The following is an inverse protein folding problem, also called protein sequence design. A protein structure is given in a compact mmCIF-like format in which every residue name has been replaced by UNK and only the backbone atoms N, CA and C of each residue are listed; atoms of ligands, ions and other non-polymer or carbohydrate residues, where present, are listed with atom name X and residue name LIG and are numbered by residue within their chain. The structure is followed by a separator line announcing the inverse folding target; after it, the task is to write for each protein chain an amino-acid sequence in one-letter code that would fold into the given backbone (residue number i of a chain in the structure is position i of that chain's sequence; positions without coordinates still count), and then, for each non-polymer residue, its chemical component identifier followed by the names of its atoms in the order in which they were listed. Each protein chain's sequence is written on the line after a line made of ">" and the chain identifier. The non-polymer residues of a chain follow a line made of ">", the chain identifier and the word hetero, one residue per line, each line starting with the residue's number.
data_IF_599779336525
#
_entry.id   IF_599779336525
#
_cell.length_a   1.000
_cell.length_b   1.000
_cell.length_c   1.000
_cell.angle_alpha   90.00
_cell.angle_beta   90.00
_cell.angle_gamma   90.00
#
_symmetry.space_group_name_H-M   'P 1'
#
loop_
_entity.id
_entity.type
_entity.pdbx_description
1 polymer ?
#
# COMPACT_ATOMS: atom_id res chain seq x y z
N UNK A 1 -54.86 -7.00 0.82
CA UNK A 1 -53.85 -8.34 1.81
C UNK A 1 -53.57 -8.94 0.81
N UNK A 2 -52.41 -8.94 0.73
CA UNK A 2 -51.60 -10.67 0.22
C UNK A 2 -50.08 -10.51 1.21
N UNK A 3 -49.73 -11.49 1.40
CA UNK A 3 -48.96 -12.20 2.56
C UNK A 3 -48.24 -12.59 2.12
N UNK A 4 -47.10 -11.97 2.24
CA UNK A 4 -45.49 -12.35 1.88
C UNK A 4 -45.10 -13.67 2.72
N UNK A 5 -44.72 -14.79 2.39
CA UNK A 5 -44.01 -15.81 3.24
C UNK A 5 -42.52 -15.25 3.64
N UNK A 6 -42.72 -15.27 4.55
CA UNK A 6 -41.31 -15.64 5.24
C UNK A 6 -40.33 -16.64 5.21
N UNK A 7 -39.66 -16.93 4.25
CA UNK A 7 -38.78 -18.15 4.28
C UNK A 7 -37.54 -17.44 5.01
N UNK A 8 -37.18 -18.87 6.22
CA UNK A 8 -36.23 -18.52 7.62
C UNK A 8 -35.93 -20.27 7.04
N UNK A 9 -35.18 -20.10 6.03
CA UNK A 9 -34.10 -20.87 5.88
C UNK A 9 -32.85 -21.25 6.55
N UNK A 10 -32.53 -22.06 7.49
CA UNK A 10 -31.08 -21.99 7.47
C UNK A 10 -30.28 -22.70 5.75
N UNK A 11 -29.04 -22.38 5.47
CA UNK A 11 -28.62 -22.80 4.71
C UNK A 11 -27.72 -23.80 5.22
N UNK A 12 -27.88 -25.22 4.49
CA UNK A 12 -27.11 -26.10 5.07
C UNK A 12 -25.57 -26.34 4.38
N UNK A 13 -24.95 -27.15 5.16
CA UNK A 13 -23.28 -27.12 5.07
C UNK A 13 -22.96 -26.93 3.97
N UNK A 14 -23.92 -27.82 2.64
CA UNK A 14 -23.17 -28.44 1.61
C UNK A 14 -23.00 -26.83 0.39
N UNK A 15 -24.12 -25.58 1.09
CA UNK A 15 -23.88 -24.39 0.26
C UNK A 15 -23.22 -23.18 0.10
N UNK A 16 -22.01 -23.82 1.42
CA UNK A 16 -20.91 -23.12 1.72
C UNK A 16 -19.73 -22.80 1.57
N UNK A 17 -19.72 -23.86 0.68
CA UNK A 17 -18.19 -23.89 -0.20
C UNK A 17 -18.61 -23.85 -1.60
N UNK A 18 -18.37 -22.72 -1.94
CA UNK A 18 -18.23 -22.38 -4.30
C UNK A 18 -17.06 -22.40 -4.42
N UNK A 19 -15.95 -23.60 -4.57
CA UNK A 19 -15.03 -23.51 -4.63
C UNK A 19 -14.97 -22.71 -6.87
N UNK A 20 -14.25 -21.53 -6.68
CA UNK A 20 -14.36 -21.04 -7.80
C UNK A 20 -13.15 -21.30 -8.62
N UNK A 21 -13.25 -22.71 -9.36
CA UNK A 21 -12.31 -23.09 -10.16
C UNK A 21 -12.28 -21.72 -11.60
N UNK A 22 -11.05 -21.47 -11.75
CA UNK A 22 -11.22 -20.43 -13.16
C UNK A 22 -11.22 -21.69 -14.18
N UNK A 23 -12.22 -21.15 -15.15
CA UNK A 23 -12.63 -21.81 -16.26
C UNK A 23 -10.94 -21.86 -17.09
N UNK A 24 -10.22 -22.88 -16.84
CA UNK A 24 -9.03 -23.09 -18.01
C UNK A 24 -9.27 -22.91 -19.55
N UNK A 25 -9.27 -21.93 -20.27
CA UNK A 25 -8.36 -21.97 -21.61
C UNK A 25 -7.34 -21.63 -22.01
N UNK A 26 -6.56 -22.26 -21.12
CA UNK A 26 -5.28 -22.22 -22.06
C UNK A 26 -5.06 -22.62 -22.92
N UNK A 27 -3.87 -21.53 -24.01
CA UNK A 27 -3.46 -21.79 -24.79
C UNK A 27 -2.46 -23.49 -25.30
N UNK A 28 -2.99 -24.49 -25.78
CA UNK A 28 -2.90 -25.86 -25.99
C UNK A 28 -1.04 -26.28 -25.63
N UNK A 29 -0.54 -25.16 -25.34
CA UNK A 29 0.94 -26.26 -25.15
C UNK A 29 1.74 -25.47 -23.58
N UNK A 30 0.85 -25.34 -22.75
CA UNK A 30 1.38 -25.43 -21.35
C UNK A 30 1.87 -26.92 -20.75
N UNK A 31 3.26 -26.42 -20.70
CA UNK A 31 4.01 -27.35 -20.14
C UNK A 31 3.60 -28.63 -19.55
N UNK A 32 3.81 -29.97 -19.74
CA UNK A 32 3.53 -30.97 -19.02
C UNK A 32 4.06 -30.95 -17.96
N UNK A 33 4.29 -29.77 -16.57
CA UNK A 33 4.44 -29.56 -15.45
C UNK A 33 3.27 -29.58 -14.24
N UNK A 34 2.23 -29.84 -14.36
CA UNK A 34 0.79 -29.69 -13.85
C UNK A 34 1.27 -30.30 -13.12
N UNK A 35 1.49 -31.48 -12.76
CA UNK A 35 1.14 -32.74 -11.92
C UNK A 35 2.39 -32.41 -10.64
N UNK A 36 3.48 -31.63 -10.89
CA UNK A 36 4.63 -31.43 -10.00
C UNK A 36 4.34 -29.74 -9.25
N UNK A 37 3.32 -28.85 -9.69
CA UNK A 37 2.98 -27.83 -8.94
C UNK A 37 2.04 -28.25 -7.70
N UNK A 38 2.27 -26.95 -6.62
CA UNK A 38 2.22 -27.57 -5.01
C UNK A 38 0.80 -26.45 -5.43
N UNK A 39 -0.58 -27.14 -5.20
CA UNK A 39 -2.19 -26.55 -5.16
C UNK A 39 -1.92 -25.54 -3.86
N UNK A 40 -2.61 -24.29 -3.71
CA UNK A 40 -3.04 -23.24 -2.70
C UNK A 40 -4.02 -22.82 -3.17
N UNK A 41 -4.50 -22.25 -2.14
CA UNK A 41 -6.10 -21.34 -1.60
C UNK A 41 -5.94 -20.24 -1.42
N UNK A 42 -6.63 -18.92 -2.05
CA UNK A 42 -7.00 -17.99 -1.56
C UNK A 42 -8.10 -17.58 -0.59
N UNK A 43 -8.44 -17.73 0.45
CA UNK A 43 -9.78 -17.65 1.33
C UNK A 43 -10.06 -16.49 1.86
N UNK A 44 -11.29 -16.15 1.10
CA UNK A 44 -11.79 -14.65 1.85
C UNK A 44 -12.06 -14.75 3.12
N UNK A 45 -12.68 -13.83 3.75
CA UNK A 45 -13.13 -13.88 5.33
C UNK A 45 -14.64 -14.20 4.64
N UNK A 46 -15.63 -13.81 3.72
CA UNK A 46 -16.83 -14.64 3.79
C UNK A 46 -16.92 -16.07 3.70
N UNK A 47 -15.49 -16.39 3.13
CA UNK A 47 -15.56 -17.82 2.72
C UNK A 47 -16.02 -18.13 1.35
N UNK A 48 -15.24 -17.31 0.70
CA UNK A 48 -15.31 -17.62 -1.04
C UNK A 48 -14.02 -17.98 -1.37
N UNK A 49 -13.59 -19.76 -1.59
CA UNK A 49 -12.22 -20.02 -1.91
C UNK A 49 -11.66 -19.68 -3.21
N UNK A 50 -10.85 -19.58 -4.04
CA UNK A 50 -10.13 -19.60 -5.01
C UNK A 50 -9.05 -20.54 -4.94
N UNK A 51 -8.92 -21.14 -6.36
CA UNK A 51 -7.82 -22.22 -5.92
C UNK A 51 -6.79 -21.51 -7.04
N UNK A 52 -5.50 -21.89 -6.76
CA UNK A 52 -4.23 -21.75 -7.51
C UNK A 52 -2.89 -22.63 -7.22
N UNK A 53 -1.75 -21.94 -7.72
CA UNK A 53 -0.67 -22.90 -7.38
C UNK A 53 -0.15 -21.88 -6.41
N UNK A 54 0.96 -22.35 -5.61
CA UNK A 54 1.88 -21.86 -4.64
C UNK A 54 3.26 -21.65 -5.40
N UNK A 55 3.52 -20.21 -4.60
CA UNK A 55 5.12 -20.14 -5.13
C UNK A 55 5.36 -19.05 -4.12
N UNK A 56 6.72 -19.21 -3.96
CA UNK A 56 7.92 -18.00 -3.11
C UNK A 56 7.64 -18.85 -1.86
N UNK A 57 7.64 -18.32 -0.70
CA UNK A 57 7.54 -18.50 1.05
C UNK A 57 6.55 -20.05 1.32
N UNK A 58 6.91 -20.70 1.54
CA UNK A 58 6.35 -21.77 1.94
C UNK A 58 4.84 -21.74 3.28
N UNK A 59 4.99 -20.91 3.84
CA UNK A 59 4.21 -20.64 5.49
C UNK A 59 2.89 -19.97 4.79
N UNK A 60 2.07 -20.62 5.30
CA UNK A 60 0.53 -19.32 5.04
C UNK A 60 0.41 -18.00 5.64
N UNK A 61 -0.29 -17.10 5.36
CA UNK A 61 -0.46 -16.06 5.99
C UNK A 61 -1.78 -15.39 5.78
N UNK A 62 -2.18 -14.99 6.36
CA UNK A 62 -3.65 -13.76 7.07
C UNK A 62 -3.26 -12.30 6.42
N UNK A 63 -4.01 -11.87 5.73
CA UNK A 63 -3.68 -10.33 5.34
C UNK A 63 -5.18 -9.68 5.17
N UNK A 64 -4.76 -8.41 4.58
CA UNK A 64 -6.17 -7.49 4.46
C UNK A 64 -5.75 -7.32 2.38
N UNK A 65 -6.56 -8.34 1.68
CA UNK A 65 -6.46 -8.20 0.35
C UNK A 65 -6.96 -7.01 0.02
N UNK A 66 -5.59 -6.61 -1.09
CA UNK A 66 -6.12 -5.16 -1.55
C UNK A 66 -5.19 -5.56 -3.53
N UNK A 67 -5.69 -4.60 -4.02
CA UNK A 67 -5.12 -5.07 -5.62
C UNK A 67 -4.90 -3.51 -6.16
N UNK A 68 -3.59 -3.84 -6.99
CA UNK A 68 -3.21 -2.71 -7.72
C UNK A 68 -3.05 -2.63 -9.01
N UNK A 69 -3.38 -1.82 -10.02
CA UNK A 69 -3.81 -1.96 -11.34
C UNK A 69 -2.71 -1.51 -12.12
N UNK A 70 -1.18 -1.36 -11.56
CA UNK A 70 -0.24 -1.47 -12.08
C UNK A 70 0.26 -1.75 -13.70
N UNK A 71 0.86 -2.15 -14.73
CA UNK A 71 1.01 -2.55 -15.86
C UNK A 71 2.41 -2.90 -15.29
N UNK A 72 3.47 -2.32 -14.47
CA UNK A 72 4.60 -2.74 -14.31
C UNK A 72 4.86 -1.92 -12.82
N UNK A 73 6.24 -2.14 -12.31
CA UNK A 73 6.34 -1.46 -10.69
C UNK A 73 6.02 -2.37 -9.77
N UNK A 74 5.99 -3.49 -10.02
CA UNK A 74 5.76 -4.68 -9.02
C UNK A 74 6.70 -4.61 -7.93
N UNK A 75 8.34 -4.77 -8.44
CA UNK A 75 9.22 -4.40 -7.50
C UNK A 75 9.24 -3.10 -6.58
N UNK A 76 8.67 -2.56 -6.75
CA UNK A 76 8.23 -1.12 -6.12
C UNK A 76 7.03 -1.41 -5.00
N UNK A 77 6.14 -2.19 -5.54
CA UNK A 77 4.72 -2.58 -5.08
C UNK A 77 5.54 -3.56 -3.71
N UNK A 78 5.94 -4.72 -4.16
CA UNK A 78 6.50 -5.64 -3.05
C UNK A 78 7.72 -4.94 -1.58
N UNK A 79 7.83 -3.56 -2.49
CA UNK A 79 9.10 -3.25 -1.27
C UNK A 79 8.56 -1.70 -0.63
N UNK A 80 7.22 -1.61 -1.24
CA UNK A 80 6.57 -0.12 -0.76
C UNK A 80 6.43 -0.60 0.94
N UNK A 81 6.75 0.43 1.83
CA UNK A 81 6.07 -0.41 3.88
C UNK A 81 4.79 -0.57 3.85
N UNK A 82 4.14 1.14 2.64
CA UNK A 82 2.64 1.00 2.91
C UNK A 82 2.07 -0.15 2.42
N UNK A 83 2.18 -1.10 2.44
CA UNK A 83 1.62 -2.46 2.00
C UNK A 83 1.98 -3.22 2.96
N UNK A 84 2.60 -3.08 4.18
CA UNK A 84 2.63 -4.01 5.38
C UNK A 84 1.32 -4.47 6.16
N UNK A 85 1.31 -5.23 6.35
CA UNK A 85 -0.08 -6.50 6.81
C UNK A 85 -0.73 -6.95 5.53
N UNK A 86 -0.45 -5.97 4.38
CA UNK A 86 -1.53 -6.92 3.09
C UNK A 86 -1.42 -8.08 2.43
N UNK A 87 -1.90 -8.77 1.97
CA UNK A 87 -1.62 -9.46 1.03
C UNK A 87 -2.27 -8.38 -0.51
N UNK A 88 -1.26 -8.70 -1.09
CA UNK A 88 -1.06 -7.40 -2.40
C UNK A 88 -1.55 -8.78 -3.80
N UNK A 89 -2.63 -7.74 -4.44
CA UNK A 89 -2.56 -8.92 -5.83
C UNK A 89 -2.78 -7.75 -7.03
N UNK A 90 -1.89 -8.39 -7.82
CA UNK A 90 -1.60 -7.47 -9.08
C UNK A 90 -2.27 -7.87 -10.47
N UNK A 91 -2.96 -6.92 -10.44
CA UNK A 91 -4.15 -7.32 -11.57
C UNK A 91 -3.89 -7.13 -12.95
N UNK A 92 -2.64 -6.49 -13.55
CA UNK A 92 -1.99 -7.48 -14.73
C UNK A 92 -1.34 -8.92 -14.65
N UNK A 93 -1.87 -8.99 -15.82
CA UNK A 93 -2.31 -10.52 -16.38
C UNK A 93 -0.57 -11.41 -15.93
N UNK A 94 0.63 -10.46 -16.64
CA UNK A 94 1.92 -10.96 -15.96
C UNK A 94 2.60 -10.49 -15.33
N UNK A 95 3.30 -11.11 -14.27
CA UNK A 95 4.18 -10.31 -13.38
C UNK A 95 5.55 -11.08 -13.32
N UNK A 96 6.56 -10.61 -13.06
CA UNK A 96 8.22 -11.49 -13.10
C UNK A 96 8.66 -10.93 -14.37
N UNK A 97 8.29 -10.52 -15.02
CA UNK A 97 8.73 -10.87 -16.55
C UNK A 97 10.38 -9.70 -16.44
N UNK A 98 10.48 -8.61 -15.94
CA UNK A 98 11.95 -8.19 -15.84
C UNK A 98 13.06 -9.15 -14.50
N UNK A 99 12.46 -9.55 -14.16
CA UNK A 99 13.18 -10.32 -12.62
C UNK A 99 12.97 -9.42 -11.32
N UNK A 100 13.85 -9.44 -10.58
CA UNK A 100 14.59 -9.02 -9.60
C UNK A 100 15.39 -7.49 -9.99
N UNK A 101 15.36 -6.37 -9.49
CA UNK A 101 16.25 -5.37 -9.67
C UNK A 101 16.47 -4.18 -8.44
N UNK A 102 17.50 -4.80 -7.54
CA UNK A 102 17.63 -4.64 -6.18
C UNK A 102 17.55 -2.73 -6.36
N UNK A 103 17.81 -1.86 -7.41
CA UNK A 103 18.03 -0.84 -7.47
C UNK A 103 16.52 0.19 -7.40
N UNK A 104 15.56 -0.55 -7.80
CA UNK A 104 13.69 0.09 -8.24
C UNK A 104 13.31 -0.52 -6.81
N UNK A 105 14.20 -0.90 -6.02
CA UNK A 105 13.32 -1.13 -4.28
C UNK A 105 13.18 0.07 -3.26
N UNK A 106 12.16 0.43 -3.58
CA UNK A 106 11.41 1.83 -2.09
C UNK A 106 12.00 0.79 -0.65
N UNK A 107 12.17 -0.40 0.00
CA UNK A 107 12.50 -0.56 1.08
C UNK A 107 12.52 -2.21 1.00
N UNK A 108 12.26 -2.58 2.53
CA UNK A 108 12.19 -4.18 2.47
C UNK A 108 10.89 -4.71 2.09
N UNK A 109 10.49 -6.13 1.70
CA UNK A 109 9.41 -6.53 1.40
C UNK A 109 8.71 -6.51 2.64
N UNK A 110 7.67 -6.23 2.75
CA UNK A 110 6.87 -6.17 3.92
C UNK A 110 5.38 -6.85 3.48
N UNK A 111 5.25 -7.17 2.42
CA UNK A 111 3.57 -7.51 1.80
C UNK A 111 3.53 -8.67 2.90
N UNK A 112 2.33 -9.38 3.39
CA UNK A 112 2.09 -10.33 3.79
C UNK A 112 2.03 -11.34 2.71
N UNK A 113 1.45 -11.39 1.58
CA UNK A 113 1.24 -12.63 0.66
C UNK A 113 1.43 -11.81 -1.13
N UNK A 114 1.39 -12.24 -1.84
CA UNK A 114 1.38 -12.22 -3.11
C UNK A 114 0.85 -12.72 -4.16
N UNK A 115 -0.55 -12.21 -4.95
CA UNK A 115 -1.61 -12.83 -5.91
C UNK A 115 -1.40 -12.22 -6.90
N UNK A 116 -1.14 -13.29 -8.26
CA UNK A 116 -1.24 -12.71 -9.45
C UNK A 116 -1.90 -13.61 -10.36
N UNK A 117 -2.07 -13.57 -11.21
CA UNK A 117 -2.53 -14.14 -12.78
C UNK A 117 -1.57 -15.49 -13.28
N UNK A 118 -0.57 -14.58 -13.64
CA UNK A 118 0.49 -15.63 -14.01
C UNK A 118 1.64 -14.67 -13.54
N UNK A 119 2.45 -15.68 -13.21
CA UNK A 119 4.15 -15.14 -12.67
C UNK A 119 5.29 -15.83 -14.34
N UNK A 120 6.51 -15.10 -14.31
CA UNK A 120 7.32 -15.47 -15.53
C UNK A 120 8.47 -16.31 -14.77
N UNK A 121 8.51 -17.21 -15.06
CA UNK A 121 9.95 -18.20 -13.93
C UNK A 121 11.19 -17.81 -14.79
N UNK A 122 11.38 -17.52 -15.96
CA UNK A 122 12.47 -16.84 -16.66
C UNK A 122 12.38 -15.59 -17.59
N UNK A 123 12.38 -14.67 -16.22
CA UNK A 123 12.71 -13.32 -16.77
C UNK A 123 13.92 -12.95 -17.52
N UNK A 124 13.47 -11.89 -18.18
CA UNK A 124 14.35 -11.26 -19.47
C UNK A 124 14.71 -9.94 -19.21
N UNK A 125 15.24 -9.53 -18.44
CA UNK A 125 15.74 -7.90 -18.60
C UNK A 125 17.48 -7.91 -18.65
N UNK A 126 17.65 -6.53 -19.02
CA UNK A 126 19.55 -6.66 -19.01
C UNK A 126 20.12 -6.69 -17.63
N UNK A 127 18.95 -5.94 -16.44
CA UNK A 127 19.30 -5.20 -15.50
C UNK A 127 18.68 -6.23 -14.32
N UNK A 128 18.31 -7.52 -14.79
CA UNK A 128 17.76 -8.34 -13.94
C UNK A 128 18.92 -9.05 -13.22
N UNK A 129 18.44 -9.72 -11.64
CA UNK A 129 19.41 -9.86 -11.05
C UNK A 129 18.93 -11.42 -10.26
N UNK A 130 17.44 -12.01 -10.42
CA UNK A 130 16.72 -12.80 -9.96
C UNK A 130 15.60 -12.76 -10.51
N UNK A 131 14.95 -14.10 -9.88
CA UNK A 131 13.57 -14.20 -10.10
C UNK A 131 12.46 -14.10 -8.89
N UNK A 132 11.38 -13.96 -9.57
CA UNK A 132 10.10 -13.52 -8.04
C UNK A 132 10.04 -14.55 -7.08
N UNK A 133 10.24 -15.96 -7.94
CA UNK A 133 10.16 -16.78 -6.97
C UNK A 133 10.84 -17.30 -5.49
N UNK A 134 11.98 -17.19 -5.97
CA UNK A 134 13.83 -17.37 -5.43
C UNK A 134 13.36 -16.06 -4.38
N UNK A 135 12.67 -14.54 -4.72
CA UNK A 135 12.78 -13.49 -4.15
C UNK A 135 11.46 -13.85 -2.77
N UNK A 136 10.90 -14.13 -3.53
CA UNK A 136 9.67 -13.86 -1.88
C UNK A 136 10.05 -15.35 -0.91
N UNK A 137 10.76 -16.04 -1.73
CA UNK A 137 10.80 -17.18 -0.61
C UNK A 137 11.72 -16.92 0.24
N UNK A 138 12.90 -16.53 -0.44
CA UNK A 138 13.93 -15.61 0.80
C UNK A 138 13.81 -14.91 2.08
N UNK A 139 12.42 -14.58 1.59
CA UNK A 139 12.01 -13.85 2.69
C UNK A 139 10.65 -14.11 3.27
N UNK A 140 10.57 -15.59 3.13
CA UNK A 140 9.61 -15.83 3.95
C UNK A 140 8.18 -15.20 3.26
N UNK A 141 7.57 -14.85 2.15
CA UNK A 141 6.40 -14.66 1.61
C UNK A 141 5.70 -15.64 1.17
N UNK A 142 4.49 -15.93 1.14
CA UNK A 142 4.22 -16.88 0.58
C UNK A 142 3.05 -16.30 -0.73
N UNK A 143 3.47 -17.08 -2.13
CA UNK A 143 2.73 -15.90 -3.28
C UNK A 143 1.81 -17.46 -3.49
N UNK A 144 0.87 -16.75 -4.76
CA UNK A 144 -0.10 -17.82 -5.40
C UNK A 144 -0.45 -17.42 -6.36
N UNK A 145 -0.50 -17.87 -7.37
CA UNK A 145 -0.50 -17.53 -8.96
C UNK A 145 -1.44 -18.62 -9.72
N UNK A 146 -2.42 -18.23 -11.07
CA UNK A 146 -3.45 -19.43 -11.60
C UNK A 146 -4.78 -18.68 -11.14
N UNK A 147 -4.86 -17.65 -10.27
CA UNK A 147 -5.87 -17.01 -9.34
C UNK A 147 -6.68 -16.40 -10.47
N UNK A 148 -8.17 -15.85 -10.76
CA UNK A 148 -8.81 -15.23 -11.37
C UNK A 148 -8.69 -13.61 -10.21
N UNK A 149 -7.64 -12.66 -10.73
CA UNK A 149 -7.69 -11.63 -9.96
C UNK A 149 -8.21 -10.61 -11.12
N UNK A 150 -8.99 -10.88 -11.60
CA UNK A 150 -10.32 -10.07 -12.40
C UNK A 150 -11.43 -9.70 -11.69
N UNK A 151 -11.98 -11.40 -11.32
CA UNK A 151 -12.93 -11.95 -10.28
C UNK A 151 -12.29 -10.96 -9.13
N UNK A 152 -11.82 -11.67 -8.49
CA UNK A 152 -11.24 -11.28 -7.45
C UNK A 152 -11.42 -9.59 -6.94
N UNK A 153 -10.72 -8.60 -8.63
CA UNK A 153 -11.21 -7.46 -8.10
C UNK A 153 -12.36 -7.45 -8.56
N UNK A 154 -13.43 -7.29 -9.11
CA UNK A 154 -14.73 -7.10 -9.03
C UNK A 154 -15.44 -7.33 -7.47
N UNK A 155 -14.93 -8.48 -7.27
CA UNK A 155 -15.74 -8.96 -5.55
C UNK A 155 -15.04 -7.55 -4.55
N UNK A 156 -14.11 -7.71 -4.52
CA UNK A 156 -13.49 -6.64 -3.71
C UNK A 156 -14.14 -4.55 -4.06
N UNK A 157 -14.23 -4.74 -5.18
CA UNK A 157 -14.99 -3.32 -5.51
C UNK A 157 -16.30 -3.34 -5.39
N UNK A 158 -17.01 -4.69 -5.32
CA UNK A 158 -18.71 -4.49 -5.04
C UNK A 158 -18.50 -4.36 -3.16
N UNK A 159 -17.79 -5.20 -2.57
CA UNK A 159 -18.24 -5.27 -0.89
C UNK A 159 -16.95 -4.31 -0.40
N UNK A 160 -15.75 -3.70 -0.63
CA UNK A 160 -14.80 -3.32 0.00
C UNK A 160 -13.84 -4.11 0.00
N UNK A 161 -12.74 -3.66 0.87
CA UNK A 161 -11.59 -4.35 1.17
C UNK A 161 -11.74 -5.17 2.21
N UNK A 162 -11.39 -7.03 2.18
CA UNK A 162 -11.61 -7.78 2.81
C UNK A 162 -10.25 -8.50 3.22
N UNK A 163 -10.45 -9.61 4.14
CA UNK A 163 -9.64 -10.07 4.80
C UNK A 163 -8.98 -11.06 3.95
N UNK A 164 -8.40 -12.09 3.56
CA UNK A 164 -8.12 -13.58 2.83
C UNK A 164 -7.16 -13.89 4.06
N UNK A 165 -6.72 -15.19 3.81
CA UNK A 165 -5.58 -16.19 4.07
C UNK A 165 -5.22 -16.94 2.64
N UNK A 166 -4.32 -16.80 2.59
CA UNK A 166 -3.34 -17.68 1.38
C UNK A 166 -2.95 -18.83 2.31
N UNK A 167 -3.18 -20.26 1.85
CA UNK A 167 -3.15 -21.32 2.79
C UNK A 167 -2.74 -22.60 1.78
N UNK A 168 -2.27 -23.81 2.33
CA UNK A 168 -2.22 -25.08 1.66
C UNK A 168 -3.55 -26.00 1.31
N UNK A 169 -4.16 -25.92 2.35
CA UNK A 169 -5.61 -26.64 2.70
C UNK A 169 -6.25 -25.18 3.36
N UNK A 170 -7.79 -25.58 3.09
CA UNK A 170 -8.89 -24.69 3.47
C UNK A 170 -9.48 -24.84 5.10
N UNK A 171 -8.95 -23.74 5.43
CA UNK A 171 -9.00 -23.94 7.39
C UNK A 171 -10.72 -23.90 7.38
N UNK A 172 -10.86 -25.03 8.31
CA UNK A 172 -12.30 -25.49 8.71
C UNK A 172 -13.26 -24.03 9.84
N UNK A 173 -12.49 -23.11 10.04
CA UNK A 173 -12.40 -22.35 11.10
C UNK A 173 -11.78 -21.37 10.40
N UNK A 174 -12.83 -19.95 10.15
CA UNK A 174 -12.24 -18.42 9.50
C UNK A 174 -11.92 -17.25 10.48
N UNK A 175 -11.92 -17.53 11.80
CA UNK A 175 -12.12 -16.74 12.89
C UNK A 175 -10.71 -15.87 12.95
N UNK A 176 -9.74 -16.50 12.70
CA UNK A 176 -8.25 -15.76 12.52
C UNK A 176 -8.42 -14.84 11.08
N UNK A 177 -9.05 -15.24 9.72
CA UNK A 177 -9.01 -14.17 8.97
C UNK A 177 -9.85 -13.22 9.24
N UNK A 178 -11.01 -13.11 9.71
CA UNK A 178 -12.26 -12.19 9.46
C UNK A 178 -12.16 -11.32 11.08
N UNK A 179 -10.92 -11.70 11.50
CA UNK A 179 -10.61 -11.09 12.96
C UNK A 179 -9.15 -10.31 12.82
N UNK A 180 -8.69 -10.56 11.54
CA UNK A 180 -7.32 -9.75 11.02
C UNK A 180 -7.89 -8.39 11.08
N UNK A 181 -6.38 -7.79 11.54
CA UNK A 181 -6.22 -6.25 11.67
C UNK A 181 -5.19 -5.72 11.28
N UNK A 182 -4.92 -4.62 10.46
CA UNK A 182 -3.63 -3.96 10.31
C UNK A 182 -3.89 -2.98 11.55
N UNK A 183 -2.75 -3.40 12.27
CA UNK A 183 -2.48 -2.51 13.50
C UNK A 183 -0.91 -2.37 14.14
N UNK A 184 -0.76 -1.47 14.46
CA UNK A 184 0.58 -1.03 14.79
C UNK A 184 2.06 -1.17 13.72
N UNK A 185 1.63 -1.08 12.62
CA UNK A 185 2.79 -1.08 11.57
C UNK A 185 3.29 0.27 11.33
N UNK A 186 3.15 1.26 11.72
CA UNK A 186 4.33 2.35 11.72
C UNK A 186 5.40 2.39 12.36
N UNK A 187 5.14 1.74 13.71
CA UNK A 187 5.72 1.16 15.05
C UNK A 187 7.24 -0.07 14.67
N UNK A 188 6.63 -1.15 13.79
CA UNK A 188 7.19 -2.01 13.15
C UNK A 188 8.11 -1.70 11.57
N UNK A 189 7.64 -1.27 10.98
CA UNK A 189 8.03 -0.33 9.05
C UNK A 189 8.86 0.98 9.79
N UNK A 190 9.22 1.57 11.18
CA UNK A 190 9.95 2.82 11.02
C UNK A 190 11.39 2.47 11.47
N UNK A 191 12.41 3.60 10.52
CA UNK A 191 13.81 2.79 11.03
C UNK A 191 14.01 2.92 12.58
N UNK A 192 14.76 2.40 13.19
CA UNK A 192 15.31 1.86 14.47
C UNK A 192 16.25 3.16 14.94
N UNK A 193 17.15 3.41 13.89
CA UNK A 193 18.04 4.89 14.59
C UNK A 193 17.90 5.81 13.41
N UNK A 194 18.44 6.90 13.63
CA UNK A 194 18.92 8.08 13.09
C UNK A 194 19.48 7.81 12.14
N UNK A 195 19.38 8.50 10.66
CA UNK A 195 20.42 8.34 9.67
C UNK A 195 20.45 9.28 8.45
N UNK A 196 21.72 9.57 8.34
CA UNK A 196 22.08 10.60 7.71
C UNK A 196 22.06 10.54 5.91
N UNK A 197 22.07 11.23 4.93
CA UNK A 197 21.78 11.30 3.72
C UNK A 197 22.21 12.31 2.96
N UNK A 198 23.45 12.25 2.71
CA UNK A 198 23.81 13.60 2.02
C UNK A 198 23.17 13.97 1.25
N UNK A 199 23.27 15.49 0.31
CA UNK A 199 23.09 16.18 -0.51
C UNK A 199 23.55 15.69 -1.92
N UNK A 200 22.95 14.96 -3.26
CA UNK A 200 24.06 14.95 -4.27
C UNK A 200 24.25 16.45 -4.71
N UNK A 201 25.65 16.95 -4.90
CA UNK A 201 26.02 18.03 -5.12
C UNK A 201 26.21 18.83 -3.76
N UNK A 202 25.91 20.38 -4.10
CA UNK A 202 26.16 21.29 -3.39
C UNK A 202 24.73 21.45 -2.59
N UNK A 203 25.30 21.03 -0.94
CA UNK A 203 24.02 21.10 -0.06
C UNK A 203 23.19 22.82 0.21
N UNK A 204 22.14 22.40 -0.04
CA UNK A 204 21.56 23.89 -0.20
C UNK A 204 20.49 23.84 0.94
N UNK A 205 19.70 22.71 1.43
CA UNK A 205 18.96 22.54 2.43
C UNK A 205 19.19 21.33 3.45
N UNK A 206 19.13 21.73 4.82
CA UNK A 206 19.05 20.40 5.60
C UNK A 206 17.56 19.92 5.88
N UNK A 207 17.13 18.81 5.86
CA UNK A 207 15.79 18.26 5.82
C UNK A 207 15.27 16.94 7.36
N UNK A 208 14.74 17.51 8.25
CA UNK A 208 14.24 16.19 8.90
C UNK A 208 13.61 15.28 8.47
N UNK A 209 13.56 14.15 7.84
CA UNK A 209 12.30 13.36 7.35
C UNK A 209 11.86 12.24 8.67
N UNK A 210 10.62 12.73 9.09
CA UNK A 210 9.95 11.41 10.04
C UNK A 210 9.87 9.89 9.73
N UNK A 211 10.04 9.05 9.59
CA UNK A 211 9.98 8.02 8.53
C UNK A 211 8.96 7.14 9.55
N UNK A 212 7.85 6.75 8.66
CA UNK A 212 6.83 6.32 8.85
C UNK A 212 6.45 5.38 8.40
N UNK A 213 7.51 4.58 7.35
CA UNK A 213 7.40 3.73 6.73
C UNK A 213 7.89 3.95 5.49
N UNK A 214 8.66 5.26 5.24
CA UNK A 214 9.01 6.03 4.30
C UNK A 214 9.78 5.17 3.24
N UNK A 215 9.68 5.62 1.83
CA UNK A 215 9.91 5.10 0.40
C UNK A 215 11.95 5.78 0.46
N UNK A 216 12.39 4.58 -0.10
CA UNK A 216 13.66 5.29 -0.15
C UNK A 216 13.27 6.39 -1.36
N UNK A 217 12.86 6.59 -2.33
CA UNK A 217 12.94 7.55 -3.60
C UNK A 217 12.47 9.00 -3.08
N UNK A 218 11.34 9.12 -1.76
CA UNK A 218 11.71 10.10 -1.14
C UNK A 218 12.72 10.93 -0.72
N UNK A 219 13.72 10.10 0.29
CA UNK A 219 15.10 10.12 0.25
C UNK A 219 15.64 10.68 -0.87
N UNK A 220 16.01 9.94 -2.00
CA UNK A 220 17.02 10.21 -3.11
C UNK A 220 16.44 11.24 -3.78
N UNK A 221 15.25 11.92 -3.67
CA UNK A 221 14.88 13.16 -4.94
C UNK A 221 14.85 13.98 -4.04
N UNK A 222 14.92 14.45 -2.19
CA UNK A 222 15.29 15.12 -1.87
C UNK A 222 16.97 15.70 -1.87
N UNK A 223 17.59 14.20 -1.86
CA UNK A 223 19.00 14.76 -1.79
C UNK A 223 19.30 14.87 -3.46
N UNK A 224 19.05 14.61 -4.59
CA UNK A 224 18.97 15.17 -5.94
C UNK A 224 18.69 16.52 -6.33
N UNK A 225 17.90 17.22 -4.92
CA UNK A 225 17.73 18.52 -5.07
C UNK A 225 18.78 19.52 -4.22
N UNK A 226 19.71 18.76 -3.83
CA UNK A 226 20.36 19.45 -2.56
C UNK A 226 19.97 19.34 -1.82
N UNK A 227 19.33 18.65 -0.88
CA UNK A 227 18.90 18.97 0.35
C UNK A 227 19.66 16.97 0.92
N UNK A 228 20.55 17.77 2.33
CA UNK A 228 20.53 16.67 3.63
C UNK A 228 19.79 16.21 4.19
N UNK A 229 19.49 14.97 4.08
CA UNK A 229 17.98 14.80 4.87
C UNK A 229 18.78 13.30 5.39
N UNK A 230 18.14 13.80 7.13
CA UNK A 230 18.16 13.42 8.36
C UNK A 230 17.25 12.38 8.75
N UNK A 231 16.67 11.03 8.43
CA UNK A 231 15.72 10.36 8.34
C UNK A 231 15.59 9.86 9.95
N UNK A 232 14.77 9.96 10.52
CA UNK A 232 14.77 9.88 12.18
C UNK A 232 13.61 8.74 12.02
N UNK A 233 13.35 8.30 13.23
CA UNK A 233 12.10 6.98 13.91
C UNK A 233 11.06 7.89 14.10
N UNK A 234 9.88 7.31 13.86
CA UNK A 234 8.25 7.99 13.57
C UNK A 234 8.50 8.57 15.22
N UNK A 235 9.02 7.89 16.04
CA UNK A 235 9.01 8.17 17.92
C UNK A 235 9.39 9.12 17.98
N UNK A 236 10.49 10.14 17.14
CA UNK A 236 11.37 11.12 17.77
C UNK A 236 10.23 12.62 17.65
N UNK A 237 10.63 12.85 18.96
CA UNK A 237 10.07 14.01 19.25
C UNK A 237 10.12 15.44 19.05
N UNK A 238 9.07 16.31 18.88
CA UNK A 238 9.24 17.45 17.74
C UNK A 238 10.28 18.61 18.75
N UNK A 239 10.35 18.37 20.08
CA UNK A 239 11.60 19.01 20.53
C UNK A 239 12.76 18.81 19.95
N UNK A 240 13.43 17.53 20.08
CA UNK A 240 14.45 16.79 19.24
C UNK A 240 14.34 17.02 17.75
N UNK A 241 13.53 17.06 16.69
CA UNK A 241 13.66 17.59 15.13
C UNK A 241 14.29 19.35 15.35
N UNK A 242 13.20 19.98 16.11
CA UNK A 242 13.75 21.78 16.10
C UNK A 242 15.00 21.99 16.49
N UNK A 243 15.35 21.09 17.38
CA UNK A 243 17.22 21.02 17.90
C UNK A 243 18.04 20.75 17.17
N UNK A 244 17.46 20.42 15.78
CA UNK A 244 18.58 19.94 15.02
C UNK A 244 18.42 21.20 14.04
N UNK A 245 17.51 22.55 13.97
CA UNK A 245 17.49 23.51 13.59
C UNK A 245 17.34 23.05 11.76
N UNK A 246 16.35 22.20 11.38
CA UNK A 246 16.21 21.49 10.02
C UNK A 246 15.40 23.08 9.36
N UNK A 247 16.17 23.04 8.10
CA UNK A 247 15.32 24.25 7.08
C UNK A 247 14.10 23.66 6.52
N UNK A 248 13.36 22.16 6.50
CA UNK A 248 12.13 21.63 6.76
C UNK A 248 11.76 20.51 7.04
N UNK A 249 10.92 19.74 7.47
CA UNK A 249 10.69 18.93 7.93
C UNK A 249 9.47 17.78 6.60
N UNK A 250 10.19 16.63 6.87
CA UNK A 250 9.59 15.96 5.90
C UNK A 250 8.72 14.70 6.39
N UNK A 251 7.60 14.56 6.56
CA UNK A 251 6.49 13.84 6.90
C UNK A 251 6.49 12.47 5.52
N UNK A 252 6.93 11.17 5.90
CA UNK A 252 6.92 10.45 4.90
C UNK A 252 5.36 9.77 4.60
N UNK A 253 5.52 8.69 3.88
CA UNK A 253 4.31 7.86 3.61
C UNK A 253 4.49 6.60 4.45
N UNK A 254 3.63 5.46 4.67
CA UNK A 254 3.60 4.66 5.49
C UNK A 254 1.83 3.65 5.67
N UNK A 255 2.26 2.68 6.25
CA UNK A 255 0.82 1.67 6.65
C UNK A 255 0.08 2.10 7.45
N UNK A 256 -0.95 1.84 7.29
CA UNK A 256 -2.11 1.70 8.25
C UNK A 256 -2.96 2.39 8.61
N UNK A 257 -4.30 2.11 9.53
CA UNK A 257 -4.74 3.11 10.43
C UNK A 257 -3.85 4.87 10.55
N UNK A 258 -4.27 6.13 9.78
CA UNK A 258 -3.64 7.10 10.34
C UNK A 258 -3.98 7.64 11.89
N UNK A 259 -5.46 6.89 12.26
CA UNK A 259 -6.00 7.53 13.84
C UNK A 259 -5.53 6.60 14.95
N UNK A 260 -4.52 5.75 14.40
CA UNK A 260 -3.50 4.89 15.64
C UNK A 260 -2.64 5.51 15.85
N UNK A 261 -1.74 6.32 15.20
CA UNK A 261 -0.65 7.49 15.49
C UNK A 261 -0.77 8.32 16.46
N UNK A 262 -1.23 8.24 17.52
CA UNK A 262 -1.86 9.34 18.16
C UNK A 262 -0.55 10.20 18.80
N UNK A 263 0.70 9.52 19.08
CA UNK A 263 1.75 10.13 19.58
C UNK A 263 2.40 10.76 18.35
N UNK A 264 2.71 10.85 17.19
CA UNK A 264 3.04 11.08 16.51
C UNK A 264 1.95 12.51 15.32
N UNK A 265 0.84 12.41 15.80
CA UNK A 265 -0.55 13.83 15.48
C UNK A 265 0.08 14.46 16.22
N UNK A 266 0.05 14.64 17.78
CA UNK A 266 0.83 15.14 18.76
C UNK A 266 2.19 16.02 18.57
N UNK A 267 2.72 15.14 17.79
CA UNK A 267 4.30 16.01 17.69
C UNK A 267 4.05 16.42 16.29
N UNK A 268 3.58 16.12 15.38
CA UNK A 268 3.43 17.15 14.09
C UNK A 268 2.42 18.37 14.88
N UNK A 269 1.65 18.17 15.29
CA UNK A 269 1.07 19.60 16.16
C UNK A 269 1.32 20.67 16.58
N UNK A 270 2.79 19.92 16.92
CA UNK A 270 3.97 21.24 18.03
C UNK A 270 4.85 21.19 16.68
N UNK A 271 5.35 20.79 15.49
CA UNK A 271 5.85 21.18 14.50
C UNK A 271 4.99 22.00 14.00
N UNK A 272 4.00 22.34 13.54
CA UNK A 272 3.17 23.70 12.66
C UNK A 272 3.35 24.26 12.98
N UNK A 273 3.60 25.34 11.45
CA UNK A 273 3.83 27.12 12.19
C UNK A 273 5.16 27.16 12.54
N UNK A 274 6.45 26.29 13.33
CA UNK A 274 7.47 26.38 13.66
C UNK A 274 8.63 26.22 12.48
N UNK A 275 8.62 25.12 11.46
CA UNK A 275 9.21 24.76 10.33
C UNK A 275 8.43 24.79 9.20
N UNK A 276 9.11 25.51 7.91
CA UNK A 276 8.25 24.38 6.62
C UNK A 276 8.40 23.13 7.05
N UNK A 277 6.88 22.39 6.68
CA UNK A 277 6.16 20.95 6.10
C UNK A 277 5.63 20.67 5.35
N UNK A 278 6.56 19.09 4.70
CA UNK A 278 5.98 18.68 4.04
C UNK A 278 5.17 17.14 4.11
N UNK A 279 4.35 16.91 3.87
CA UNK A 279 3.69 15.23 3.64
C UNK A 279 3.05 14.76 2.63
N UNK A 280 3.61 13.69 2.97
CA UNK A 280 3.13 12.64 1.75
C UNK A 280 2.70 11.57 2.09
N UNK A 281 1.27 10.95 1.51
CA UNK A 281 0.50 9.94 2.06
C UNK A 281 0.07 10.12 3.16
N UNK A 282 0.49 9.04 4.06
CA UNK A 282 0.47 9.45 5.90
C UNK A 282 0.50 10.36 6.34
N UNK A 283 1.82 11.36 5.79
CA UNK A 283 1.88 12.52 6.71
C UNK A 283 0.94 13.40 6.07
N UNK A 284 0.28 13.52 4.78
CA UNK A 284 -1.08 14.39 4.79
C UNK A 284 -1.86 13.77 5.55
N UNK A 285 -2.28 12.78 5.78
CA UNK A 285 -3.35 11.95 7.12
C UNK A 285 -3.29 12.51 8.34
N UNK A 286 -1.98 12.49 8.38
CA UNK A 286 -1.13 12.60 10.42
C UNK A 286 -1.38 14.27 10.05
N UNK A 287 -1.22 15.54 8.87
CA UNK A 287 -1.23 16.70 9.25
C UNK A 287 -2.34 16.88 9.30
N UNK A 288 -3.58 16.46 8.87
CA UNK A 288 -5.04 16.77 9.23
C UNK A 288 -5.42 16.33 10.43
N UNK A 289 -5.25 15.33 10.97
CA UNK A 289 -5.47 14.86 12.09
C UNK A 289 -5.03 15.78 13.20
N UNK A 290 -3.84 15.87 12.78
CA UNK A 290 -3.26 17.50 13.82
C UNK A 290 -3.53 18.80 14.01
N UNK A 291 -4.49 19.16 12.98
CA UNK A 291 -5.35 20.29 12.61
C UNK A 291 -6.46 19.90 13.55
N UNK A 292 -7.01 18.88 13.99
CA UNK A 292 -7.99 18.65 14.54
C UNK A 292 -9.28 17.79 13.23
N UNK A 293 -8.67 17.87 12.07
CA UNK A 293 -9.65 17.34 10.79
C UNK A 293 -10.01 15.69 11.09
N UNK A 294 -10.64 15.06 9.99
CA UNK A 294 -11.03 13.64 10.13
C UNK A 294 -10.25 13.48 8.97
N UNK A 295 -10.07 11.34 9.28
CA UNK A 295 -10.26 10.60 7.66
C UNK A 295 -11.25 9.46 8.07
N UNK A 296 -11.18 8.66 6.85
CA UNK A 296 -12.39 7.57 7.12
C UNK A 296 -11.51 6.59 5.93
N UNK A 297 -11.88 5.40 5.85
CA UNK A 297 -11.45 4.06 5.44
C UNK A 297 -12.24 4.38 4.00
N UNK A 298 -11.42 4.09 2.91
CA UNK A 298 -11.91 4.10 1.65
C UNK A 298 -12.79 2.68 1.63
N UNK A 299 -13.67 2.62 0.82
CA UNK A 299 -13.94 1.03 0.12
C UNK A 299 -13.26 0.34 -0.15
N UNK A 300 -11.83 0.68 -1.30
CA UNK A 300 -11.65 -0.51 -1.91
C UNK A 300 -9.94 0.43 -1.87
N UNK A 301 -9.88 1.38 -1.72
CA UNK A 301 -8.88 2.83 -1.41
C UNK A 301 -8.31 2.79 -3.23
N UNK A 302 -6.86 4.20 -2.84
CA UNK A 302 -6.50 4.49 -4.08
C UNK A 302 -5.06 3.29 -4.27
N UNK A 303 -5.04 2.69 -5.53
CA UNK A 303 -3.98 2.03 -5.74
C UNK A 303 -3.64 1.64 -6.87
N UNK A 304 -2.72 2.68 -7.76
CA UNK A 304 -1.95 1.89 -9.45
C UNK A 304 -1.22 3.43 -9.55
N UNK A 305 -0.89 3.83 -10.66
CA UNK A 305 0.17 4.59 -11.19
C UNK A 305 -1.05 5.44 -12.18
N UNK A 306 -1.79 5.23 -12.36
CA UNK A 306 -3.03 5.96 -13.54
C UNK A 306 -4.29 6.68 -12.27
N UNK A 307 -4.01 7.54 -11.76
CA UNK A 307 -4.72 8.18 -10.88
C UNK A 307 -4.75 9.31 -11.04
N UNK A 308 -5.72 10.17 -11.52
CA UNK A 308 -6.10 11.72 -11.98
C UNK A 308 -6.41 12.17 -11.09
N UNK A 309 -5.67 13.59 -10.76
CA UNK A 309 -5.61 14.47 -9.81
C UNK A 309 -5.56 15.83 -10.35
N UNK A 310 -6.86 16.59 -9.85
CA UNK A 310 -6.79 18.24 -10.38
C UNK A 310 -6.48 18.70 -9.71
N UNK A 311 -5.80 19.87 -10.17
CA UNK A 311 -5.73 20.83 -9.28
C UNK A 311 -6.61 22.37 -8.82
N UNK A 312 -7.14 22.36 -7.87
CA UNK A 312 -8.18 23.35 -7.99
C UNK A 312 -7.70 24.74 -7.95
N UNK A 313 -6.53 25.25 -7.63
CA UNK A 313 -6.17 26.89 -7.88
C UNK A 313 -5.44 26.94 -9.51
N UNK A 314 -4.98 25.82 -10.36
CA UNK A 314 -4.80 25.36 -11.80
C UNK A 314 -5.95 25.23 -12.29
N UNK A 315 -5.31 24.99 -13.60
CA UNK A 315 -6.78 24.51 -15.02
C UNK A 315 -5.76 22.76 -14.89
N UNK A 316 -5.23 22.36 -14.44
CA UNK A 316 -4.44 21.32 -14.81
C UNK A 316 -4.82 19.57 -14.12
N UNK A 317 -4.56 18.94 -14.23
CA UNK A 317 -4.80 17.42 -13.98
C UNK A 317 -3.44 16.64 -14.29
N UNK A 318 -3.05 15.73 -13.21
CA UNK A 318 -1.86 15.34 -12.94
C UNK A 318 -1.99 13.73 -12.69
N UNK A 319 -2.05 12.95 -13.63
CA UNK A 319 -1.38 11.19 -13.36
C UNK A 319 -0.51 11.27 -12.43
N UNK A 320 -1.38 10.77 -11.47
CA UNK A 320 -0.20 10.44 -10.26
C UNK A 320 -0.30 8.58 -9.83
N UNK A 321 1.12 8.44 -9.03
CA UNK A 321 1.07 7.14 -8.44
C UNK A 321 0.39 7.52 -7.11
N UNK A 322 -0.26 6.28 -6.61
CA UNK A 322 -0.97 6.36 -5.46
C UNK A 322 -1.38 4.62 -4.84
N UNK A 323 -1.52 4.72 -3.30
CA UNK A 323 -1.08 3.82 -2.54
C UNK A 323 -1.71 4.27 -0.89
N UNK A 324 -3.24 4.02 -1.35
CA UNK A 324 -3.35 4.69 0.17
C UNK A 324 -5.06 3.85 0.09
N UNK A 325 -5.79 3.24 1.42
CA UNK A 325 -6.57 3.07 1.70
C UNK A 325 -7.55 3.93 3.05
N UNK A 326 -7.14 4.57 3.15
CA UNK A 326 -7.39 6.01 4.15
C UNK A 326 -7.54 7.23 3.46
N UNK A 327 -8.95 8.08 3.70
CA UNK A 327 -8.63 9.05 2.60
C UNK A 327 -8.86 10.55 3.82
N UNK A 328 -8.28 11.96 3.86
CA UNK A 328 -8.79 13.33 4.30
C UNK A 328 -10.10 13.07 4.07
N UNK A 329 -11.19 14.10 5.42
CA UNK A 329 -12.84 14.51 5.07
C UNK A 329 -11.95 15.92 4.87
N UNK A 330 -12.26 16.92 3.80
CA UNK A 330 -11.24 17.48 3.27
C UNK A 330 -12.33 18.73 3.78
N UNK A 331 -13.75 18.46 4.08
CA UNK A 331 -15.21 19.50 4.93
C UNK A 331 -15.02 19.15 6.48
N UNK A 332 -14.34 18.01 6.95
CA UNK A 332 -13.90 18.32 8.00
C UNK A 332 -12.72 19.49 8.76
N UNK A 333 -12.30 20.10 7.83
CA UNK A 333 -11.06 20.72 8.26
C UNK A 333 -11.21 22.03 9.05
N UNK A 334 -10.94 22.06 10.23
CA UNK A 334 -10.52 23.82 10.62
C UNK A 334 -9.95 24.99 9.90
N UNK A 335 -8.84 24.45 9.64
CA UNK A 335 -7.75 25.40 8.60
C UNK A 335 -6.67 24.74 7.76
N UNK A 336 -6.53 25.37 7.03
CA UNK A 336 -6.23 24.99 5.24
C UNK A 336 -7.19 24.86 3.90
N UNK A 337 -6.75 24.74 3.43
CA UNK A 337 -7.26 24.70 1.59
C UNK A 337 -7.42 23.98 1.02
N UNK A 338 -8.15 22.97 0.72
CA UNK A 338 -8.11 21.76 0.11
C UNK A 338 -7.77 22.37 -1.33
N UNK A 339 -6.21 22.18 -2.04
CA UNK A 339 -6.03 22.16 -3.16
C UNK A 339 -5.80 21.44 -4.43
N UNK A 340 -6.07 19.93 -4.01
CA UNK A 340 -6.04 18.59 -4.77
C UNK A 340 -7.29 17.95 -4.67
N UNK A 341 -7.96 17.36 -5.64
CA UNK A 341 -8.94 16.34 -5.51
C UNK A 341 -8.67 15.63 -7.09
N UNK A 342 -8.85 14.34 -6.30
CA UNK A 342 -8.85 12.66 -7.49
C UNK A 342 -10.07 12.97 -8.18
N UNK A 343 -9.75 13.30 -9.40
CA UNK A 343 -10.66 13.54 -10.64
C UNK A 343 -12.07 12.88 -10.91
N UNK A 344 -11.70 11.27 -10.13
CA UNK A 344 -12.80 10.55 -10.26
C UNK A 344 -13.68 10.42 -9.52
N UNK A 345 -13.89 10.65 -8.16
CA UNK A 345 -14.36 10.39 -6.75
C UNK A 345 -14.46 11.20 -5.90
N UNK A 346 -13.80 12.54 -6.32
CA UNK A 346 -13.46 13.74 -5.65
C UNK A 346 -12.53 14.02 -3.82
N UNK A 347 -12.39 12.96 -3.92
CA UNK A 347 -11.69 12.63 -2.83
C UNK A 347 -10.18 13.43 -2.47
N UNK A 348 -10.10 14.31 -1.20
CA UNK A 348 -9.13 15.33 -0.93
C UNK A 348 -7.64 14.40 -0.80
N UNK A 349 -6.81 15.20 -1.83
CA UNK A 349 -5.42 14.78 -2.52
C UNK A 349 -4.62 15.63 -2.17
N UNK A 350 -4.77 16.88 -1.83
CA UNK A 350 -3.68 17.55 -1.05
C UNK A 350 -4.45 18.77 -0.59
N UNK A 351 -3.58 19.31 0.30
CA UNK A 351 -3.80 20.67 1.34
C UNK A 351 -3.43 22.00 1.53
N UNK A 352 -3.21 23.05 1.27
CA UNK A 352 -2.43 24.03 1.69
C UNK A 352 -2.96 24.14 2.91
N UNK A 353 -1.57 24.71 3.71
CA UNK A 353 -1.90 25.28 5.20
C UNK A 353 -1.06 26.70 5.50
N UNK A 354 -1.28 27.68 4.54
CA UNK A 354 0.00 28.76 4.75
C UNK A 354 0.10 29.26 6.22
N UNK A 355 -1.21 29.21 6.78
CA UNK A 355 -0.49 29.95 8.55
C UNK A 355 0.40 29.28 8.99
N UNK A 356 0.36 28.08 9.14
CA UNK A 356 0.93 26.92 9.47
C UNK A 356 2.26 26.62 8.92
N UNK A 357 2.63 26.96 7.75
CA UNK A 357 3.98 26.91 6.45
C UNK A 357 4.28 25.54 6.81
N UNK A 358 3.07 24.70 5.80
CA UNK A 358 2.73 23.88 5.83
C UNK A 358 2.05 23.36 4.59
N UNK A 359 2.38 22.15 3.57
CA UNK A 359 1.29 21.88 2.39
C UNK A 359 1.93 20.27 2.59
N UNK A 360 0.45 19.54 1.92
CA UNK A 360 0.24 18.10 1.90
C UNK A 360 -0.33 17.92 0.72
N UNK A 361 0.11 15.96 0.00
CA UNK A 361 -0.47 15.69 -0.97
C UNK A 361 -0.18 13.59 -0.22
N UNK A 362 -1.84 13.73 -1.00
CA UNK A 362 -1.90 12.45 -0.89
C UNK A 362 -0.96 11.06 -1.90
N UNK A 363 -1.07 11.33 -2.88
CA UNK A 363 -0.80 11.18 -3.63
C UNK A 363 0.96 10.68 -3.96
N UNK A 364 2.13 10.16 -4.29
CA UNK A 364 3.27 9.85 -4.49
C UNK A 364 4.12 10.37 -5.44
N UNK A 365 4.72 11.61 -5.22
CA UNK A 365 4.70 12.67 -6.33
C UNK A 365 6.38 12.09 -6.38
N UNK A 366 7.47 11.17 -5.32
CA UNK A 366 8.46 10.81 -5.84
C UNK A 366 8.51 9.25 -6.79
N UNK A 367 7.42 8.86 -6.97
CA UNK A 367 7.69 7.99 -7.67
C UNK A 367 7.88 7.87 -9.16
N UNK A 368 8.63 6.87 -9.34
CA UNK A 368 9.41 7.00 -11.13
C UNK A 368 8.86 6.19 -11.81
N UNK A 369 7.71 5.35 -11.30
CA UNK A 369 7.22 3.97 -12.69
C UNK A 369 6.03 4.67 -13.69
#
# INVERSE_FOLDING_TARGET
>A
KSTVPHCTGELTASEKKRIITSNRDFPVDAPEREDDMKKGYLVLQDGQVFEGFRFGGPADAVGELVFTTGMCGYLETLTDPSYAGQIVMQTYPLIGNYGIIPEDFEGACCVRGYVVREWCEEPSNFRCQGDLDAFLRDRGVPGLWGVDTRELTRIIREHGVMNAAICDEVPADLTAVKTYAVTGVVEAETCKAASAHPAEGEERFRVSLLDYGAKRNIVRELQKRGCTVTVLPAQTSAEEVLAAKPDGVMLSNGPGDPAENVYQIEQIKKLLGKVPLFGICLGHQLTALAVGGGTYKLKYGHRGVNQPVRDLDGVRTYITSQNHGYAVDGTSLPVGKVRFINANDGTCEGIDYPDLRAFTVQFHPEACT
#
